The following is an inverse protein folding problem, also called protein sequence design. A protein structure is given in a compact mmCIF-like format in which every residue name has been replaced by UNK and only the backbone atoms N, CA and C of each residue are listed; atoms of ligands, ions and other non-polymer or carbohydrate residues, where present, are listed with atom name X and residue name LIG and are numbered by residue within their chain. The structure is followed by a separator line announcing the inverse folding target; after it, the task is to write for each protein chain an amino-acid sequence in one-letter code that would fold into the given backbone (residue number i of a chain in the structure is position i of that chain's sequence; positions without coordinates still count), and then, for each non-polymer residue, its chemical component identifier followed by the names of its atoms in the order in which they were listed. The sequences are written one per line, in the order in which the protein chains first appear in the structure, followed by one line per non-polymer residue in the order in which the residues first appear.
data_IF_279012191899
#
_entry.id   IF_279012191899
#
_cell.length_a   1.000
_cell.length_b   1.000
_cell.length_c   1.000
_cell.angle_alpha   90.00
_cell.angle_beta   90.00
_cell.angle_gamma   90.00
#
_symmetry.space_group_name_H-M   'P 1'
#
loop_
_entity.id
_entity.type
_entity.pdbx_description
1 polymer ?
#
# COMPACT_ATOMS: atom_id res chain seq x y z
N UNK A 1 -8.34 8.78 -32.45
CA UNK A 1 -8.53 8.34 -31.03
C UNK A 1 -9.43 8.70 -30.34
N UNK A 2 -9.79 9.91 -30.15
CA UNK A 2 -11.11 10.41 -29.56
C UNK A 2 -11.93 9.41 -29.41
N UNK A 3 -12.65 9.04 -30.38
CA UNK A 3 -14.04 8.57 -31.12
C UNK A 3 -13.95 6.77 -30.71
N UNK A 4 -12.88 6.60 -30.56
CA UNK A 4 -12.82 4.70 -29.97
C UNK A 4 -12.80 4.59 -28.34
N UNK A 5 -12.43 5.88 -27.70
CA UNK A 5 -12.67 6.10 -26.21
C UNK A 5 -14.10 6.51 -26.05
N UNK A 6 -14.78 7.53 -26.87
CA UNK A 6 -16.41 7.79 -26.20
C UNK A 6 -16.88 6.13 -26.76
N UNK A 7 -16.75 5.41 -27.84
CA UNK A 7 -17.31 4.07 -27.89
C UNK A 7 -17.03 2.99 -26.93
N UNK A 8 -16.18 3.02 -25.91
CA UNK A 8 -15.86 2.53 -24.80
C UNK A 8 -16.52 2.98 -23.75
N UNK A 9 -16.48 3.87 -23.36
CA UNK A 9 -17.20 5.07 -22.31
C UNK A 9 -18.57 4.28 -22.62
N UNK A 10 -19.38 4.81 -23.18
CA UNK A 10 -20.55 4.51 -24.15
C UNK A 10 -20.93 2.86 -23.88
N UNK A 11 -20.27 2.17 -24.08
CA UNK A 11 -20.12 0.53 -23.63
C UNK A 11 -20.25 0.29 -22.10
N UNK A 12 -19.40 0.95 -21.74
CA UNK A 12 -19.30 0.89 -20.15
C UNK A 12 -20.47 1.74 -19.55
N UNK A 13 -20.72 2.41 -19.64
CA UNK A 13 -22.34 3.12 -19.04
C UNK A 13 -23.64 2.48 -19.29
N UNK A 14 -23.67 1.87 -20.34
CA UNK A 14 -24.66 0.52 -20.88
C UNK A 14 -24.46 -0.91 -20.02
N UNK A 15 -23.32 -1.40 -19.85
CA UNK A 15 -23.17 -2.58 -19.00
C UNK A 15 -23.49 -1.86 -17.84
N UNK A 16 -22.90 -1.06 -16.81
CA UNK A 16 -23.17 -0.13 -15.69
C UNK A 16 -24.70 -0.49 -15.31
N UNK A 17 -25.55 0.01 -16.18
CA UNK A 17 -26.75 0.73 -15.90
C UNK A 17 -27.72 -0.76 -16.35
N UNK A 18 -27.09 -1.97 -16.98
CA UNK A 18 -27.41 -3.40 -16.60
C UNK A 18 -27.02 -4.05 -15.57
N UNK A 19 -26.14 -3.50 -15.14
CA UNK A 19 -26.06 -4.50 -13.69
C UNK A 19 -26.31 -4.09 -12.36
N UNK A 20 -26.83 -2.41 -12.57
CA UNK A 20 -27.30 -1.97 -11.55
C UNK A 20 -28.87 -2.55 -11.66
N UNK A 21 -29.58 -2.90 -12.78
CA UNK A 21 -30.73 -3.78 -12.67
C UNK A 21 -30.71 -4.75 -12.35
N UNK A 22 -29.43 -5.54 -12.67
CA UNK A 22 -30.15 -7.12 -12.52
C UNK A 22 -29.23 -8.16 -11.29
N UNK A 23 -28.76 -6.79 -10.73
CA UNK A 23 -27.43 -7.40 -9.13
C UNK A 23 -26.31 -7.73 -9.85
N UNK A 24 -26.19 -7.92 -10.78
CA UNK A 24 -25.18 -8.75 -11.40
C UNK A 24 -23.68 -8.12 -11.12
N UNK A 25 -22.62 -8.99 -10.56
CA UNK A 25 -21.24 -8.10 -10.27
C UNK A 25 -20.24 -7.80 -11.68
N UNK A 26 -20.65 -6.75 -12.25
CA UNK A 26 -19.59 -5.79 -13.16
C UNK A 26 -17.90 -6.57 -13.23
N UNK A 27 -18.27 -7.69 -13.76
CA UNK A 27 -16.21 -8.42 -14.34
C UNK A 27 -15.86 -7.41 -15.06
N UNK A 28 -14.31 -7.02 -15.26
CA UNK A 28 -14.15 -6.44 -16.19
C UNK A 28 -14.67 -4.57 -16.08
N UNK A 29 -14.81 -4.26 -14.89
CA UNK A 29 -15.79 -2.82 -14.91
C UNK A 29 -14.78 -1.58 -15.50
N UNK A 30 -13.28 -1.90 -15.45
CA UNK A 30 -12.30 -0.85 -16.07
C UNK A 30 -11.53 -0.95 -17.27
N UNK A 31 -11.86 -2.69 -17.99
CA UNK A 31 -11.50 -3.35 -18.48
C UNK A 31 -11.29 -2.54 -20.08
N UNK A 32 -9.61 -1.87 -20.41
CA UNK A 32 -9.68 -1.41 -21.33
C UNK A 32 -10.02 0.28 -21.65
N UNK A 33 -10.41 0.43 -20.69
CA UNK A 33 -10.40 2.06 -20.35
C UNK A 33 -8.98 3.08 -20.14
N UNK A 34 -8.85 3.82 -20.61
CA UNK A 34 -7.63 5.10 -19.93
C UNK A 34 -7.74 5.15 -18.59
N UNK A 35 -6.40 4.99 -18.16
CA UNK A 35 -6.07 5.52 -16.35
C UNK A 35 -7.02 6.62 -15.81
N UNK A 36 -7.11 7.84 -16.38
CA UNK A 36 -7.29 8.67 -16.16
C UNK A 36 -9.39 9.07 -16.34
N UNK A 37 -9.79 8.14 -16.80
CA UNK A 37 -11.06 7.37 -17.00
C UNK A 37 -11.82 6.56 -15.78
N UNK A 38 -10.76 6.15 -15.93
CA UNK A 38 -10.81 4.65 -14.99
C UNK A 38 -11.37 5.68 -13.42
N UNK A 39 -10.32 6.25 -12.99
CA UNK A 39 -10.10 7.53 -11.67
C UNK A 39 -12.04 8.06 -11.85
N UNK A 40 -12.13 8.89 -12.71
CA UNK A 40 -13.28 9.49 -12.62
C UNK A 40 -14.41 8.61 -12.46
N UNK A 41 -15.04 7.48 -13.14
CA UNK A 41 -15.78 6.48 -12.92
C UNK A 41 -15.61 5.98 -11.53
N UNK A 42 -14.49 5.57 -10.90
CA UNK A 42 -14.52 5.47 -9.59
C UNK A 42 -14.95 6.11 -8.52
N UNK A 43 -14.99 7.48 -9.11
CA UNK A 43 -15.15 8.49 -7.63
C UNK A 43 -16.58 9.00 -8.09
N UNK A 44 -17.23 8.77 -8.82
CA UNK A 44 -18.66 8.99 -9.19
C UNK A 44 -19.59 7.45 -8.88
N UNK A 45 -20.29 7.28 -7.87
CA UNK A 45 -21.07 7.86 -6.70
C UNK A 45 -20.41 6.99 -5.25
N UNK A 46 -19.79 7.47 -4.70
CA UNK A 46 -19.71 7.73 -3.69
C UNK A 46 -18.77 6.59 -2.33
N UNK A 47 -18.01 5.53 -2.67
CA UNK A 47 -17.46 4.64 -2.24
C UNK A 47 -16.50 5.23 -1.51
N UNK A 48 -15.61 5.81 -2.42
CA UNK A 48 -14.26 6.47 -2.26
C UNK A 48 -14.60 7.59 -1.02
N UNK A 49 -15.75 8.26 -1.43
CA UNK A 49 -15.98 9.20 -0.07
C UNK A 49 -16.38 8.94 1.44
N UNK A 50 -16.63 7.39 1.57
CA UNK A 50 -16.52 6.90 3.08
C UNK A 50 -14.86 5.49 3.12
N UNK A 51 -14.37 5.25 2.50
CA UNK A 51 -13.46 4.13 2.38
C UNK A 51 -12.01 4.65 1.65
N UNK A 52 -10.94 4.72 2.73
CA UNK A 52 -10.16 5.12 2.11
C UNK A 52 -9.19 3.74 1.37
N UNK A 53 -9.33 2.58 1.16
CA UNK A 53 -9.51 1.92 0.76
C UNK A 53 -10.50 1.02 -0.07
N UNK A 54 -10.18 0.52 -1.41
CA UNK A 54 -11.40 -0.32 -2.24
C UNK A 54 -10.64 -1.25 -2.71
N UNK A 55 -10.95 -2.49 -2.91
CA UNK A 55 -10.37 -3.28 -3.57
C UNK A 55 -11.73 -3.62 -4.81
N UNK A 56 -10.83 -3.85 -5.69
CA UNK A 56 -11.74 -4.18 -6.98
C UNK A 56 -12.60 -5.77 -6.22
N UNK A 57 -13.59 -5.86 -7.04
CA UNK A 57 -15.17 -6.85 -6.79
C UNK A 57 -14.68 -7.77 -7.99
N UNK A 58 -13.49 -7.27 -8.77
CA UNK A 58 -13.23 -8.40 -10.19
C UNK A 58 -12.31 -9.37 -9.52
N UNK A 59 -12.87 -10.98 -9.29
CA UNK A 59 -12.32 -12.11 -9.12
C UNK A 59 -10.77 -12.43 -9.51
N UNK A 60 -10.28 -11.93 -10.91
CA UNK A 60 -8.81 -11.93 -11.24
C UNK A 60 -8.30 -10.97 -10.62
N UNK A 61 -8.85 -9.91 -10.63
CA UNK A 61 -7.57 -8.42 -10.12
C UNK A 61 -7.79 -9.06 -8.12
N UNK A 62 -8.69 -9.53 -7.45
CA UNK A 62 -8.73 -10.19 -6.52
C UNK A 62 -7.49 -11.28 -6.39
N UNK A 63 -7.53 -12.14 -7.51
CA UNK A 63 -6.60 -13.33 -7.23
C UNK A 63 -5.08 -12.75 -7.32
N UNK A 64 -5.00 -11.57 -8.43
CA UNK A 64 -3.29 -11.16 -8.36
C UNK A 64 -3.15 -10.80 -6.73
N UNK A 65 -4.08 -10.24 -6.15
CA UNK A 65 -3.31 -9.32 -4.78
C UNK A 65 -3.34 -10.96 -3.86
N UNK A 66 -3.93 -11.71 -3.78
CA UNK A 66 -4.19 -12.98 -2.98
C UNK A 66 -2.71 -13.92 -3.70
N UNK A 67 -2.44 -14.29 -4.86
CA UNK A 67 -1.04 -14.31 -5.47
C UNK A 67 0.06 -13.66 -4.55
N UNK A 68 -0.19 -12.50 -4.62
CA UNK A 68 0.94 -11.91 -3.92
C UNK A 68 1.19 -11.59 -2.58
N UNK A 69 0.06 -11.78 -1.84
CA UNK A 69 0.51 -12.23 -0.22
C UNK A 69 0.87 -13.69 -0.09
N UNK A 70 0.30 -14.39 -0.61
CA UNK A 70 0.78 -16.19 -0.72
C UNK A 70 2.45 -16.48 -1.16
N UNK A 71 3.10 -15.39 -2.23
CA UNK A 71 4.39 -15.44 -2.41
C UNK A 71 5.11 -14.43 -1.41
N UNK A 72 4.63 -13.33 -1.13
CA UNK A 72 5.43 -12.73 0.34
C UNK A 72 5.11 -13.82 1.39
N UNK A 73 4.69 -14.26 1.83
CA UNK A 73 4.16 -15.08 3.00
C UNK A 73 4.70 -16.74 3.11
N UNK A 74 5.07 -17.31 1.76
CA UNK A 74 5.72 -17.92 1.54
C UNK A 74 7.15 -17.65 1.75
N UNK A 75 8.02 -16.74 1.16
CA UNK A 75 9.22 -16.13 0.82
C UNK A 75 9.88 -15.61 2.53
N UNK A 76 8.62 -15.31 3.32
CA UNK A 76 8.80 -15.04 4.49
C UNK A 76 8.95 -16.07 5.49
N UNK A 77 8.85 -17.94 5.31
CA UNK A 77 9.03 -18.89 6.03
C UNK A 77 10.10 -19.14 5.54
N UNK A 78 11.20 -18.36 4.35
CA UNK A 78 12.54 -19.00 4.21
C UNK A 78 13.31 -17.66 4.62
N UNK A 79 12.77 -16.23 4.97
CA UNK A 79 13.59 -15.75 5.15
C UNK A 79 12.39 -14.51 6.82
N UNK A 80 12.41 -14.77 7.32
CA UNK A 80 11.92 -14.76 8.85
C UNK A 80 12.83 -12.89 8.95
N UNK A 81 13.38 -12.46 8.51
CA UNK A 81 13.91 -10.81 7.97
C UNK A 81 12.55 -10.44 7.31
N UNK A 82 11.52 -10.73 6.21
CA UNK A 82 10.03 -10.40 6.14
C UNK A 82 9.32 -10.21 7.08
N UNK A 83 9.24 -8.71 7.38
CA UNK A 83 8.23 -8.46 8.01
C UNK A 83 6.92 -8.46 7.43
N UNK A 84 6.82 -8.11 6.35
CA UNK A 84 5.63 -8.08 5.84
C UNK A 84 5.42 -6.82 4.49
N UNK A 85 4.34 -6.90 4.05
CA UNK A 85 3.77 -5.77 2.66
C UNK A 85 2.87 -4.39 3.23
N UNK A 86 2.62 -3.46 2.41
CA UNK A 86 1.60 -2.66 1.98
C UNK A 86 1.42 -2.60 0.69
N UNK A 87 0.31 -2.09 0.67
CA UNK A 87 -0.32 -1.86 -0.77
C UNK A 87 -0.74 -0.01 -1.14
N UNK A 88 -0.77 0.41 -2.17
CA UNK A 88 -1.23 1.50 -2.33
C UNK A 88 -1.41 1.61 -3.57
N UNK A 89 -2.18 2.38 -4.46
CA UNK A 89 -2.41 2.88 -5.78
C UNK A 89 -3.56 2.50 -5.86
N UNK A 90 -3.52 1.96 -7.64
CA UNK A 90 -5.19 1.28 -8.37
C UNK A 90 -5.85 0.52 -7.62
N UNK A 91 -4.85 -0.36 -7.42
CA UNK A 91 -5.58 -1.52 -6.55
C UNK A 91 -6.21 -1.33 -5.19
N UNK A 92 -5.89 -0.43 -4.52
CA UNK A 92 -6.49 -0.07 -2.89
C UNK A 92 -7.49 0.73 -2.95
N UNK A 93 -7.71 1.60 -4.41
CA UNK A 93 -8.65 2.65 -4.83
C UNK A 93 -9.90 2.29 -5.99
N UNK A 94 -9.74 0.97 -6.29
CA UNK A 94 -11.23 0.69 -6.67
C UNK A 94 -11.01 0.99 -8.10
N UNK A 95 -9.98 1.32 -8.83
CA UNK A 95 -9.91 1.22 -10.06
C UNK A 95 -8.79 0.56 -10.98
N UNK A 96 -8.22 -0.67 -10.37
CA UNK A 96 -7.02 -1.07 -11.41
C UNK A 96 -7.86 -2.30 -12.61
N UNK A 97 -7.49 -2.45 -13.87
CA UNK A 97 -7.74 -3.22 -14.73
C UNK A 97 -6.55 -4.47 -14.75
N UNK A 98 -6.77 -5.32 -15.67
CA UNK A 98 -5.74 -6.49 -16.65
C UNK A 98 -4.73 -5.99 -16.49
N UNK A 99 -4.49 -4.61 -16.51
CA UNK A 99 -3.35 -4.36 -17.38
C UNK A 99 -2.71 -2.89 -15.78
N UNK A 100 -2.98 -3.14 -15.33
CA UNK A 100 -2.31 -2.30 -13.81
C UNK A 100 -1.20 -2.99 -13.21
N UNK A 101 -0.44 -2.69 -12.63
CA UNK A 101 1.06 -2.94 -12.12
C UNK A 101 0.33 -2.56 -10.20
N UNK A 102 0.99 -3.63 -9.22
CA UNK A 102 0.70 -3.64 -8.40
C UNK A 102 1.68 -2.74 -7.88
N UNK A 103 1.35 -1.40 -6.67
CA UNK A 103 2.56 -0.33 -6.16
C UNK A 103 2.34 -1.00 -4.56
N UNK A 104 3.88 -1.47 -4.35
CA UNK A 104 3.47 -2.12 -2.97
C UNK A 104 5.11 -1.52 -2.38
N UNK A 105 5.16 -1.91 -1.11
CA UNK A 105 6.68 -1.85 -0.01
C UNK A 105 6.41 -3.37 0.90
N UNK A 106 7.20 -3.79 0.48
CA UNK A 106 7.81 -5.08 1.09
C UNK A 106 8.95 -4.87 2.33
N UNK A 107 8.84 -5.35 3.62
CA UNK A 107 10.07 -4.07 4.44
C UNK A 107 10.56 -5.21 5.01
N UNK A 108 11.81 -5.44 5.12
CA UNK A 108 12.66 -6.43 5.99
C UNK A 108 13.27 -5.59 7.02
N UNK A 109 13.73 -6.93 8.11
CA UNK A 109 14.03 -6.13 9.52
C UNK A 109 15.12 -6.34 9.22
N UNK A 110 15.99 -4.93 9.69
CA UNK A 110 17.41 -4.49 8.91
C UNK A 110 18.59 -5.09 10.42
N UNK A 111 17.67 -5.16 11.42
CA UNK A 111 18.26 -5.60 12.66
C UNK A 111 18.42 -6.80 12.30
N UNK A 112 18.21 -7.85 11.93
CA UNK A 112 18.25 -9.49 12.05
C UNK A 112 18.83 -9.15 10.82
N UNK A 113 18.67 -8.44 9.55
CA UNK A 113 19.92 -8.70 8.24
C UNK A 113 21.87 -8.10 9.15
N UNK A 114 21.63 -6.94 10.04
CA UNK A 114 22.54 -7.05 10.42
C UNK A 114 23.32 -7.95 11.21
N UNK A 115 22.32 -8.39 12.28
CA UNK A 115 22.90 -9.63 12.82
C UNK A 115 23.38 -10.99 12.35
N UNK A 116 23.14 -10.66 10.90
CA UNK A 116 23.68 -11.92 10.13
C UNK A 116 25.06 -11.69 9.59
N UNK A 117 25.64 -10.50 9.86
CA UNK A 117 26.75 -9.85 8.93
C UNK A 117 28.22 -11.03 9.84
N UNK A 118 28.69 -11.08 9.05
CA UNK A 118 30.12 -11.16 9.29
C UNK A 118 31.02 -9.75 9.70
N UNK A 119 30.63 -9.26 9.15
CA UNK A 119 31.76 -7.85 8.98
C UNK A 119 30.77 -6.69 9.48
N UNK A 120 31.77 -6.61 10.82
CA UNK A 120 30.96 -4.99 12.07
C UNK A 120 31.63 -3.65 11.25
N UNK A 121 31.71 -3.26 9.61
CA UNK A 121 31.73 -2.35 9.28
C UNK A 121 30.43 -1.38 9.31
N UNK A 122 30.42 -0.37 10.24
CA UNK A 122 29.52 0.79 10.47
C UNK A 122 28.82 1.54 9.49
N UNK A 123 29.72 1.24 8.75
CA UNK A 123 30.07 2.64 7.10
C UNK A 123 29.26 1.47 6.42
N UNK A 124 29.21 0.46 6.43
CA UNK A 124 28.75 -0.31 5.25
C UNK A 124 26.82 -0.36 5.29
N UNK A 125 26.12 0.17 4.47
CA UNK A 125 24.89 0.15 4.55
C UNK A 125 24.09 -1.37 4.22
N UNK A 126 23.51 -1.66 4.77
CA UNK A 126 22.44 -2.88 5.11
C UNK A 126 21.66 -3.33 3.57
N UNK A 127 21.21 -2.28 2.77
CA UNK A 127 20.95 -2.20 1.33
C UNK A 127 21.82 -2.98 0.46
N UNK A 128 23.42 -2.94 0.86
CA UNK A 128 24.62 -3.64 -0.19
C UNK A 128 25.19 -4.39 0.54
N UNK A 129 24.36 -5.09 1.53
CA UNK A 129 25.13 -6.72 1.98
C UNK A 129 24.52 -7.25 1.67
N UNK A 130 25.30 -8.49 1.47
CA UNK A 130 24.71 -9.63 0.30
C UNK A 130 23.42 -10.52 0.45
N UNK A 131 23.57 -10.69 2.04
CA UNK A 131 22.08 -11.04 2.68
C UNK A 131 20.89 -10.25 2.43
N UNK A 132 21.20 -8.50 2.71
CA UNK A 132 19.95 -8.22 1.84
C UNK A 132 19.48 -8.25 0.14
N UNK A 133 20.84 -8.13 -0.63
CA UNK A 133 20.28 -8.37 -2.31
C UNK A 133 20.29 -9.75 -2.63
N UNK A 134 20.28 -10.98 -1.63
CA UNK A 134 20.20 -11.87 -1.61
C UNK A 134 18.54 -12.22 -1.53
N UNK A 135 18.10 -11.58 -0.43
CA UNK A 135 16.62 -11.39 0.29
C UNK A 135 15.85 -10.88 -1.23
N UNK A 136 16.51 -9.99 -1.57
CA UNK A 136 15.71 -9.04 -2.67
C UNK A 136 15.92 -9.90 -3.90
N UNK A 137 16.94 -10.24 -4.32
CA UNK A 137 16.61 -11.59 -5.63
C UNK A 137 16.17 -12.51 -5.53
N UNK A 138 15.83 -12.93 -4.55
CA UNK A 138 14.37 -13.94 -4.02
C UNK A 138 13.43 -13.50 -4.24
N UNK A 139 13.09 -12.14 -3.72
CA UNK A 139 11.95 -11.55 -3.81
C UNK A 139 11.39 -11.16 -5.27
N UNK A 140 12.12 -10.21 -5.81
CA UNK A 140 12.26 -10.09 -7.33
C UNK A 140 11.67 -11.32 -8.25
N UNK A 141 12.68 -12.51 -7.80
CA UNK A 141 11.85 -13.81 -8.40
C UNK A 141 10.91 -13.95 -8.46
N UNK A 142 10.35 -14.02 -7.02
CA UNK A 142 9.21 -15.10 -6.59
C UNK A 142 8.08 -14.11 -7.28
N UNK A 143 7.72 -12.65 -7.59
CA UNK A 143 7.14 -11.97 -7.81
C UNK A 143 6.91 -12.08 -9.32
N UNK A 144 8.00 -12.15 -10.02
CA UNK A 144 8.05 -12.51 -11.69
C UNK A 144 7.64 -13.91 -11.88
N UNK A 145 8.33 -14.90 -10.94
CA UNK A 145 7.91 -16.27 -11.53
C UNK A 145 6.21 -16.31 -11.16
N UNK A 146 5.30 -15.69 -9.88
CA UNK A 146 4.53 -15.78 -9.87
C UNK A 146 3.38 -14.66 -11.49
N UNK A 147 4.33 -14.69 -11.97
CA UNK A 147 2.96 -13.44 -13.53
C UNK A 147 2.97 -12.16 -12.48
N UNK A 148 3.21 -11.59 -11.53
CA UNK A 148 2.76 -10.65 -11.05
C UNK A 148 3.25 -9.33 -11.48
N UNK A 149 4.45 -9.29 -12.02
CA UNK A 149 5.25 -8.41 -12.49
C UNK A 149 5.10 -7.89 -13.81
N UNK A 150 5.11 -6.30 -13.75
CA UNK A 150 4.84 -5.72 -15.21
C UNK A 150 5.58 -4.91 -15.36
N UNK A 151 6.98 -4.85 -15.20
CA UNK A 151 7.72 -3.79 -15.19
C UNK A 151 7.59 -2.73 -16.49
N UNK A 152 7.09 -1.62 -16.50
CA UNK A 152 6.87 -0.79 -17.24
C UNK A 152 7.42 0.37 -16.44
N UNK A 153 8.96 0.94 -16.28
CA UNK A 153 9.65 1.79 -16.21
C UNK A 153 9.61 1.67 -14.31
N UNK A 154 10.30 0.65 -13.57
CA UNK A 154 10.44 0.78 -12.31
C UNK A 154 9.61 1.53 -11.59
N UNK A 155 8.07 1.85 -11.54
CA UNK A 155 7.74 2.28 -10.04
C UNK A 155 6.25 0.82 -9.81
N UNK A 156 6.44 0.04 -9.07
CA UNK A 156 6.02 -1.04 -8.91
C UNK A 156 6.18 -1.57 -7.19
N UNK A 157 6.46 -2.98 -6.78
CA UNK A 157 6.66 -3.40 -5.69
C UNK A 157 8.35 -3.30 -4.95
N UNK A 158 8.36 -2.33 -4.45
CA UNK A 158 9.96 -1.89 -3.75
C UNK A 158 10.24 -2.33 -3.07
N UNK A 159 11.46 -3.15 -2.22
CA UNK A 159 11.79 -3.47 -0.87
C UNK A 159 12.92 -2.57 -0.10
N UNK A 160 12.24 -2.22 1.20
CA UNK A 160 12.90 -1.57 1.88
C UNK A 160 13.09 -2.12 3.11
N UNK A 161 14.63 -1.58 3.35
CA UNK A 161 14.88 -2.31 5.18
C UNK A 161 14.51 -0.90 6.19
N UNK A 162 13.86 -1.66 7.50
CA UNK A 162 13.53 -1.40 8.34
C UNK A 162 13.76 -1.35 9.61
N UNK A 163 14.07 -0.24 10.74
CA UNK A 163 15.26 -1.08 11.84
C UNK A 163 14.20 -0.67 12.73
N UNK A 164 13.88 -1.14 14.38
CA UNK A 164 13.24 -0.63 15.38
C UNK A 164 13.84 0.53 15.81
N UNK A 165 15.47 0.22 15.94
CA UNK A 165 15.98 1.65 16.36
C UNK A 165 15.90 2.64 15.65
N UNK A 166 15.65 2.34 14.28
CA UNK A 166 15.61 4.01 13.54
C UNK A 166 14.25 4.44 13.69
N UNK A 167 12.75 3.88 13.51
CA UNK A 167 11.91 4.32 14.14
C UNK A 167 11.88 5.11 15.85
N UNK A 168 12.11 4.60 16.58
CA UNK A 168 12.56 5.26 17.52
C UNK A 168 13.62 6.32 17.71
N UNK A 169 14.72 6.38 16.94
CA UNK A 169 15.40 7.54 16.49
C UNK A 169 15.10 8.93 16.01
N UNK A 170 14.34 8.03 14.70
CA UNK A 170 13.57 9.11 13.51
C UNK A 170 12.71 9.97 14.69
N UNK A 171 11.91 9.46 15.56
CA UNK A 171 10.99 10.49 16.23
C UNK A 171 11.42 11.28 17.34
N UNK A 172 12.48 10.45 18.04
CA UNK A 172 13.24 11.15 19.36
C UNK A 172 13.82 12.07 17.91
N UNK A 173 13.96 12.52 17.09
CA UNK A 173 14.61 13.69 16.53
C UNK A 173 13.23 14.75 15.77
N UNK A 174 12.64 14.33 16.12
CA UNK A 174 11.18 15.19 15.79
C UNK A 174 11.10 15.30 14.21
N UNK A 175 11.72 14.72 13.70
CA UNK A 175 11.34 14.96 12.09
C UNK A 175 10.38 13.71 11.81
N UNK A 176 9.27 14.36 10.77
CA UNK A 176 8.54 13.62 9.80
C UNK A 176 9.39 12.47 8.62
N UNK A 177 9.21 11.26 8.57
CA UNK A 177 9.97 10.19 7.93
C UNK A 177 9.11 9.80 6.94
N UNK A 178 9.10 9.87 5.82
CA UNK A 178 8.41 9.44 4.39
C UNK A 178 8.52 7.87 4.56
N UNK A 179 9.53 7.22 4.72
CA UNK A 179 9.67 5.75 4.76
C UNK A 179 8.78 5.13 6.03
N UNK A 180 8.76 6.19 7.14
CA UNK A 180 7.59 5.40 8.28
C UNK A 180 6.64 5.79 7.91
N UNK A 181 5.92 7.38 6.98
CA UNK A 181 4.86 6.81 6.84
C UNK A 181 4.59 5.98 5.73
N UNK A 182 4.75 5.14 5.04
CA UNK A 182 4.40 4.36 3.94
C UNK A 182 4.04 3.20 4.67
N UNK A 183 4.32 2.77 6.04
CA UNK A 183 3.85 1.47 6.97
C UNK A 183 2.60 1.62 6.67
N UNK A 184 1.97 2.89 7.01
CA UNK A 184 -0.01 3.00 6.96
C UNK A 184 -0.55 2.69 5.89
N UNK A 185 0.21 2.68 4.73
CA UNK A 185 -0.68 2.22 3.72
C UNK A 185 -1.76 1.03 3.96
N UNK A 186 -2.24 -0.15 2.83
CA UNK A 186 -2.88 -1.01 3.42
C UNK A 186 -1.83 -2.13 3.31
N UNK A 187 -2.19 -2.90 5.08
CA UNK A 187 -1.25 -4.07 5.18
C UNK A 187 -1.27 -5.24 3.97
N UNK A 188 -0.80 -6.04 3.95
CA UNK A 188 -1.02 -7.49 3.17
C UNK A 188 0.08 -7.66 4.43
N UNK A 189 -0.82 -9.16 5.11
CA UNK A 189 -0.03 -10.25 5.85
C UNK A 189 -0.11 -9.23 7.74
N UNK A 190 0.56 -10.26 8.26
CA UNK A 190 0.54 -10.23 9.72
C UNK A 190 1.63 -8.49 10.33
N UNK A 191 2.94 -9.22 10.11
CA UNK A 191 4.00 -8.55 10.60
C UNK A 191 4.28 -7.06 10.56
N UNK A 192 3.40 -6.03 9.68
CA UNK A 192 3.46 -5.08 9.83
C UNK A 192 3.18 -3.92 11.00
N UNK A 193 1.81 -4.77 11.57
CA UNK A 193 1.42 -4.14 13.16
C UNK A 193 1.93 -4.27 14.04
N UNK A 194 3.24 -5.16 14.43
CA UNK A 194 4.16 -4.53 15.39
C UNK A 194 4.98 -3.08 15.00
N UNK A 195 5.18 -3.32 13.28
CA UNK A 195 5.95 -1.57 13.25
C UNK A 195 5.12 -0.33 13.64
N UNK A 196 3.57 -0.67 13.27
CA UNK A 196 2.81 0.18 13.43
C UNK A 196 2.57 0.47 14.86
N UNK A 197 2.54 -0.38 15.66
CA UNK A 197 2.69 -0.18 17.42
C UNK A 197 3.61 -0.04 17.52
N UNK A 198 4.62 -0.24 17.53
CA UNK A 198 5.91 0.67 18.13
C UNK A 198 5.92 2.11 17.43
N UNK A 199 5.91 2.49 16.19
CA UNK A 199 5.84 3.54 15.64
C UNK A 199 4.83 4.66 16.33
N UNK A 200 3.25 3.85 16.68
CA UNK A 200 2.30 5.05 17.80
C UNK A 200 2.83 5.17 18.96
N UNK A 201 3.18 4.05 19.34
CA UNK A 201 3.43 4.11 20.73
C UNK A 201 5.01 4.74 21.10
N UNK A 202 6.03 5.30 20.08
CA UNK A 202 6.60 6.06 20.25
C UNK A 202 6.47 7.02 20.13
N UNK A 203 5.74 7.76 19.00
CA UNK A 203 4.63 8.49 19.27
C UNK A 203 4.09 9.25 20.61
N UNK A 204 3.34 8.56 20.95
CA UNK A 204 2.26 8.98 22.54
C UNK A 204 3.65 8.99 23.50
N UNK A 205 4.59 8.31 23.72
CA UNK A 205 5.78 8.82 24.63
C UNK A 205 6.13 10.28 24.64
N UNK A 206 6.12 10.77 22.98
CA UNK A 206 6.27 12.16 23.08
C UNK A 206 5.26 13.34 23.50
N UNK A 207 4.31 12.59 23.97
CA UNK A 207 3.47 13.58 24.58
C UNK A 207 2.59 14.54 23.24
N UNK A 208 2.58 15.64 23.31
CA UNK A 208 1.98 17.02 22.64
C UNK A 208 3.20 16.74 21.16
N UNK A 209 4.14 16.51 21.07
CA UNK A 209 5.19 16.63 19.78
C UNK A 209 4.73 15.83 19.13
N UNK A 210 4.86 14.51 20.02
CA UNK A 210 3.74 13.03 19.46
C UNK A 210 2.87 13.28 18.38
N UNK A 211 1.52 14.21 18.95
CA UNK A 211 0.55 15.02 18.52
C UNK A 211 1.05 15.58 17.13
N UNK A 212 2.59 16.22 17.03
CA UNK A 212 2.09 17.07 15.92
C UNK A 212 2.91 16.41 15.09
N UNK A 213 4.27 15.56 15.11
CA UNK A 213 4.68 14.65 14.09
C UNK A 213 3.28 13.62 13.64
N UNK A 214 2.41 12.74 14.39
CA UNK A 214 1.59 12.28 13.71
C UNK A 214 0.52 12.96 12.85
N UNK A 215 -0.09 14.52 13.01
CA UNK A 215 -0.58 14.96 11.77
C UNK A 215 0.60 14.87 10.85
N UNK A 216 1.15 15.60 10.44
CA UNK A 216 2.47 15.70 9.92
C UNK A 216 2.64 13.92 8.89
N UNK A 217 2.52 13.35 9.45
CA UNK A 217 3.03 11.99 9.27
C UNK A 217 1.24 11.33 7.97
N UNK A 218 0.02 11.64 8.97
CA UNK A 218 -1.13 11.74 8.20
C UNK A 218 -1.76 12.37 7.14
N UNK A 219 -0.86 13.58 7.34
CA UNK A 219 -0.57 15.07 6.74
C UNK A 219 0.13 14.13 4.82
N UNK A 220 1.16 13.97 5.22
CA UNK A 220 2.16 13.48 4.16
C UNK A 220 1.81 11.67 3.36
N UNK A 221 0.80 11.40 4.41
CA UNK A 221 0.26 9.93 3.88
C UNK A 221 -1.02 10.20 3.10
N UNK A 222 -2.19 11.10 3.65
CA UNK A 222 -3.10 11.96 2.39
C UNK A 222 -2.36 12.52 1.22
N UNK A 223 -1.49 13.15 0.99
CA UNK A 223 -0.76 13.95 0.06
C UNK A 223 -0.34 12.66 -1.19
N UNK A 224 0.43 12.06 -0.29
CA UNK A 224 1.19 10.79 -1.07
C UNK A 224 -0.06 9.91 -1.87
N UNK A 225 -0.86 9.34 -0.87
CA UNK A 225 -2.16 8.95 -1.19
C UNK A 225 -3.28 9.57 -2.31
N UNK A 226 -3.19 10.88 -2.55
CA UNK A 226 -4.77 11.07 -3.35
C UNK A 226 -4.13 12.61 -3.93
N UNK A 227 -2.52 13.04 -4.03
CA UNK A 227 -2.44 14.26 -5.14
C UNK A 227 -2.06 14.49 -6.38
N UNK A 228 -2.46 15.04 -6.68
CA UNK A 228 -3.22 14.48 -8.61
C UNK A 228 -3.65 13.12 -9.03
N UNK A 229 -4.74 12.52 -7.89
CA UNK A 229 -5.07 11.26 -8.54
C UNK A 229 -6.30 11.30 -8.48
N UNK A 230 -7.58 12.30 -7.70
CA UNK A 230 -8.22 12.78 -7.62
C UNK A 230 -8.56 13.96 -8.30
N UNK A 231 -10.14 14.87 -8.39
CA UNK A 231 -10.77 16.10 -8.20
C UNK A 231 -10.89 16.73 -6.70
N UNK A 232 -10.51 18.17 -7.32
CA UNK A 232 -9.86 18.94 -5.70
C UNK A 232 -11.31 18.20 -4.74
N UNK A 233 -12.26 18.22 -4.74
CA UNK A 233 -13.74 18.58 -4.54
C UNK A 233 -14.13 16.35 -3.56
N UNK A 234 -13.20 15.63 -4.33
CA UNK A 234 -13.15 14.28 -3.93
C UNK A 234 -12.06 14.25 -2.70
N UNK A 235 -11.32 14.60 -2.90
CA UNK A 235 -10.13 15.07 -1.99
C UNK A 235 -9.88 15.55 -0.96
N UNK A 236 -11.13 16.06 -0.60
CA UNK A 236 -11.46 17.32 0.40
C UNK A 236 -12.46 16.57 1.34
N UNK A 237 -12.96 15.42 0.71
CA UNK A 237 -13.52 14.62 1.53
C UNK A 237 -12.96 13.55 2.15
N UNK A 238 -11.97 13.02 1.46
CA UNK A 238 -11.33 12.41 1.80
C UNK A 238 -10.57 12.30 2.75
N UNK A 239 -10.05 13.53 3.31
CA UNK A 239 -9.16 14.48 4.28
C UNK A 239 -9.69 13.47 5.51
N UNK A 240 -10.87 13.26 6.11
CA UNK A 240 -11.68 12.83 6.83
C UNK A 240 -11.61 11.35 6.87
N UNK A 241 -11.11 10.85 6.12
CA UNK A 241 -10.58 9.14 6.17
C UNK A 241 -9.55 8.64 6.95
N UNK A 242 -8.38 10.05 7.66
CA UNK A 242 -7.25 9.74 8.07
C UNK A 242 -7.37 10.11 9.27
N UNK A 243 -6.73 9.29 10.57
CA UNK A 243 -7.15 9.47 11.93
C UNK A 243 -6.46 10.65 11.94
N UNK A 244 -7.40 11.99 13.20
CA UNK A 244 -6.77 13.33 13.53
C UNK A 244 -5.65 13.48 14.56
N UNK A 245 -5.78 12.23 15.09
CA UNK A 245 -5.05 11.64 16.59
C UNK A 245 -4.08 10.52 16.99
N UNK A 246 -3.00 10.60 17.48
CA UNK A 246 -2.86 9.08 17.88
C UNK A 246 -3.62 8.42 18.82
N UNK A 247 -4.60 8.82 19.22
CA UNK A 247 -5.63 7.67 19.77
C UNK A 247 -6.26 7.15 18.86
N UNK A 248 -7.12 8.17 17.81
CA UNK A 248 -7.78 7.96 16.41
C UNK A 248 -6.95 6.74 15.75
N UNK A 249 -5.41 7.09 15.76
CA UNK A 249 -4.63 6.37 14.70
C UNK A 249 -4.43 5.15 15.59
N UNK A 250 -4.19 4.86 16.56
CA UNK A 250 -4.49 3.23 17.44
C UNK A 250 -5.32 2.26 17.12
N UNK A 251 -6.24 3.65 17.21
CA UNK A 251 -7.69 2.94 16.96
C UNK A 251 -8.14 2.38 15.43
N UNK A 252 -7.42 3.14 14.68
CA UNK A 252 -7.99 2.57 13.00
C UNK A 252 -7.00 1.26 12.90
N UNK A 253 -5.18 1.78 12.86
CA UNK A 253 -4.52 0.68 12.47
C UNK A 253 -3.99 -0.52 13.29
N UNK A 254 -4.71 -0.66 14.64
CA UNK A 254 -4.17 -1.18 15.27
C UNK A 254 -5.19 -2.53 16.05
N UNK A 255 -6.39 -1.83 15.91
CA UNK A 255 -8.15 -2.23 16.54
C UNK A 255 -8.39 -3.21 15.97
N UNK A 256 -8.41 -3.44 14.59
CA UNK A 256 -8.38 -4.61 13.55
C UNK A 256 -7.59 -5.77 13.74
N UNK A 257 -6.34 -6.17 13.81
CA UNK A 257 -5.50 -6.80 14.16
C UNK A 257 -4.91 -7.16 12.86
N UNK A 258 -4.33 -8.39 12.94
CA UNK A 258 -4.55 -8.98 11.77
C UNK A 258 -5.91 -9.93 10.59
N UNK A 259 -6.81 -9.01 10.16
CA UNK A 259 -7.73 -9.36 10.12
C UNK A 259 -6.90 -9.73 8.42
N UNK A 260 -7.32 -10.80 8.03
CA UNK A 260 -6.89 -11.20 6.76
C UNK A 260 -8.13 -10.43 6.11
N UNK A 261 -7.43 -9.43 5.21
CA UNK A 261 -7.85 -9.14 4.46
C UNK A 261 -9.08 -10.10 3.58
N UNK A 262 -9.99 -10.65 3.24
CA UNK A 262 -10.37 -11.40 2.18
C UNK A 262 -10.55 -10.58 1.08
N UNK A 263 -9.45 -11.29 0.50
CA UNK A 263 -9.17 -10.97 -0.73
C UNK A 263 -10.03 -12.39 -1.10
#
# INVERSE_FOLDING_TARGET
MKMRQTIKLARFLDKKARAEKTGEKDQNRFEGLEHHLRRELVADPGELDFRRFLLSSDPKLREKIKTLRNTVEGLRTKYPEIIGMTLFGSHTKGYPDSQSDIDGYIYLDEEKIESSRHTKNPDESVVDSPRFLHIKEDIDWGISYAGLDKEFYGMGIDTFPISRNEIVKSYQREHFNTRLMRLFHLAIGTGIYEYRELTISTLEHMGDKGEEVWRELMDGLFLAENYNTFDPALREKRKNLYPKTLAEGRKYFLSHGPKNIDV
#
